data_IF_642596809582
#
_entry.id   IF_642596809582
#
_cell.length_a   1.000
_cell.length_b   1.000
_cell.length_c   1.000
_cell.angle_alpha   90.00
_cell.angle_beta   90.00
_cell.angle_gamma   90.00
#
_symmetry.space_group_name_H-M   'P 1'
#
loop_
_entity.id
_entity.type
_entity.pdbx_description
1 polymer ?
#
# COMPACT_ATOMS: atom_id res chain seq x y z
N UNK A 1 -34.46 1.84 -15.56
CA UNK A 1 -33.32 1.38 -15.89
C UNK A 1 -32.16 2.51 -16.04
N UNK A 2 -30.75 2.00 -15.13
CA UNK A 2 -30.40 3.07 -15.00
C UNK A 2 -29.49 3.30 -16.42
N UNK A 3 -29.04 4.45 -16.40
CA UNK A 3 -28.17 4.83 -17.66
C UNK A 3 -26.85 4.41 -17.54
N UNK A 4 -26.11 3.39 -18.37
CA UNK A 4 -25.15 3.11 -18.23
C UNK A 4 -23.78 4.00 -18.16
N UNK A 5 -24.10 5.63 -19.28
CA UNK A 5 -23.34 6.81 -19.25
C UNK A 5 -23.54 7.45 -17.69
N UNK A 6 -24.17 7.44 -16.93
CA UNK A 6 -24.63 7.70 -15.75
C UNK A 6 -23.84 7.28 -14.88
N UNK A 7 -24.16 5.61 -14.52
CA UNK A 7 -23.24 5.16 -13.90
C UNK A 7 -21.68 5.55 -13.89
N UNK A 8 -20.94 5.39 -15.11
CA UNK A 8 -19.78 5.50 -15.50
C UNK A 8 -19.17 6.92 -14.86
N UNK A 9 -20.30 7.83 -15.07
CA UNK A 9 -19.71 9.13 -15.25
C UNK A 9 -19.66 9.36 -13.12
N UNK A 10 -20.61 8.24 -12.34
CA UNK A 10 -20.34 8.44 -11.11
C UNK A 10 -19.10 7.88 -10.81
N UNK A 11 -18.85 6.37 -10.96
CA UNK A 11 -17.90 6.04 -11.11
C UNK A 11 -16.39 6.41 -11.59
N UNK A 12 -16.14 7.31 -12.32
CA UNK A 12 -15.01 7.92 -12.73
C UNK A 12 -13.95 8.50 -11.93
N UNK A 13 -14.59 9.41 -10.76
CA UNK A 13 -13.85 10.14 -9.96
C UNK A 13 -13.15 8.94 -9.06
N UNK A 14 -13.84 7.89 -8.63
CA UNK A 14 -13.34 6.75 -7.84
C UNK A 14 -12.54 6.17 -8.37
N UNK A 15 -12.66 5.70 -9.51
CA UNK A 15 -11.27 5.19 -9.67
C UNK A 15 -10.13 5.90 -10.78
N UNK A 16 -10.60 7.48 -10.63
CA UNK A 16 -9.52 8.27 -11.40
C UNK A 16 -8.86 8.95 -9.90
N UNK A 17 -9.44 9.43 -9.19
CA UNK A 17 -8.82 10.07 -8.33
C UNK A 17 -9.37 9.95 -6.67
N UNK A 18 -8.43 9.74 -5.82
CA UNK A 18 -8.59 9.84 -4.41
C UNK A 18 -7.64 7.84 -4.31
N UNK A 19 -8.78 6.76 -2.46
CA UNK A 19 -8.03 6.26 -2.44
C UNK A 19 -8.08 4.94 -3.43
N UNK A 20 -8.80 4.76 -4.46
CA UNK A 20 -8.87 3.50 -5.44
C UNK A 20 -7.95 3.79 -6.23
N UNK A 21 -7.62 5.28 -6.95
CA UNK A 21 -6.30 4.75 -7.20
C UNK A 21 -5.44 4.44 -6.84
N UNK A 22 -5.07 5.21 -5.68
CA UNK A 22 -3.68 4.28 -4.83
C UNK A 22 -3.97 2.78 -4.98
N UNK A 23 -4.72 1.82 -4.50
CA UNK A 23 -5.11 0.82 -4.72
C UNK A 23 -4.60 0.44 -5.89
N UNK A 24 -5.06 1.07 -7.05
CA UNK A 24 -4.86 0.07 -7.82
C UNK A 24 -3.54 0.43 -9.16
N UNK A 25 -2.37 0.96 -8.19
CA UNK A 25 -1.47 1.51 -8.98
C UNK A 25 -0.26 0.28 -8.88
N UNK A 26 0.79 0.00 -9.60
CA UNK A 26 2.04 -1.25 -9.58
C UNK A 26 2.55 -1.05 -8.09
N UNK A 27 2.91 -1.98 -7.79
CA UNK A 27 3.12 -2.15 -6.74
C UNK A 27 2.70 -2.04 -5.77
N UNK A 28 1.30 -1.75 -5.24
CA UNK A 28 0.62 -1.07 -4.76
C UNK A 28 0.64 -2.29 -3.30
N UNK A 29 0.52 -3.17 -3.92
CA UNK A 29 0.23 -4.72 -2.73
C UNK A 29 1.76 -4.60 -2.11
N UNK A 30 2.94 -4.84 -2.30
CA UNK A 30 3.92 -4.22 -2.18
C UNK A 30 4.51 -2.76 -1.02
N UNK A 31 3.93 -1.86 -1.58
CA UNK A 31 4.18 -0.63 -0.78
C UNK A 31 3.19 -0.86 0.52
N UNK A 32 1.61 -0.79 0.57
CA UNK A 32 1.36 -0.83 1.77
C UNK A 32 1.51 -2.28 2.91
N UNK A 33 2.24 -3.47 2.11
CA UNK A 33 2.82 -3.95 2.62
C UNK A 33 3.79 -3.62 3.91
N UNK A 34 4.79 -3.37 2.90
CA UNK A 34 6.17 -1.99 3.32
C UNK A 34 5.40 -0.92 4.58
N UNK A 35 4.34 -0.35 3.98
CA UNK A 35 3.77 1.02 4.96
C UNK A 35 2.90 0.20 6.03
N UNK A 36 2.24 -0.64 6.31
CA UNK A 36 1.25 -1.22 7.48
C UNK A 36 2.69 -2.18 8.44
N UNK A 37 3.72 -2.61 7.61
CA UNK A 37 4.89 -3.21 9.00
C UNK A 37 5.54 -2.39 9.34
N UNK A 38 5.54 -0.75 8.79
CA UNK A 38 6.01 0.40 9.05
C UNK A 38 5.81 1.01 10.25
N UNK A 39 4.45 1.55 9.86
CA UNK A 39 3.49 2.46 10.53
C UNK A 39 2.40 1.78 11.32
N UNK A 40 2.44 1.58 12.59
CA UNK A 40 1.20 1.14 13.22
C UNK A 40 -0.01 2.08 13.05
N UNK A 41 -1.00 2.41 13.96
CA UNK A 41 -2.08 3.02 14.11
C UNK A 41 -1.33 3.81 14.80
N UNK A 42 -0.39 3.62 15.90
CA UNK A 42 -0.16 4.77 16.63
C UNK A 42 0.87 5.26 16.98
N UNK A 43 1.62 4.67 15.39
CA UNK A 43 3.14 5.69 14.60
C UNK A 43 2.33 6.79 14.44
N UNK A 44 3.04 7.99 14.79
CA UNK A 44 2.67 9.09 13.64
C UNK A 44 3.63 9.48 12.77
N UNK A 45 4.45 10.04 13.72
CA UNK A 45 6.11 10.30 12.12
C UNK A 45 7.11 9.54 12.77
N UNK A 46 7.66 9.61 12.20
CA UNK A 46 9.52 8.64 11.54
C UNK A 46 10.55 8.91 11.25
N UNK A 47 11.73 9.28 11.23
CA UNK A 47 12.41 9.77 10.87
C UNK A 47 13.31 9.17 9.99
N UNK A 48 13.35 9.42 8.60
CA UNK A 48 13.44 9.10 7.29
C UNK A 48 14.66 7.76 7.71
N UNK A 49 15.63 7.83 8.55
CA UNK A 49 16.36 6.78 8.96
C UNK A 49 15.81 5.29 9.39
N UNK A 50 15.21 5.51 10.02
CA UNK A 50 13.85 4.78 10.96
C UNK A 50 13.25 3.83 9.30
N UNK A 51 12.49 4.33 8.78
CA UNK A 51 11.95 4.11 7.74
C UNK A 51 12.65 3.74 6.94
N UNK A 52 13.73 3.94 6.41
CA UNK A 52 14.85 3.39 5.34
C UNK A 52 15.49 1.96 5.91
N UNK A 53 15.72 2.12 6.99
CA UNK A 53 16.36 0.84 8.22
C UNK A 53 15.08 -0.54 8.08
N UNK A 54 13.93 0.36 8.30
CA UNK A 54 12.72 -0.73 8.42
C UNK A 54 12.20 -1.23 7.15
N UNK A 55 12.40 -0.53 6.04
CA UNK A 55 11.91 -1.14 4.74
C UNK A 55 13.08 -2.19 3.66
N UNK A 56 14.47 -1.73 4.56
CA UNK A 56 15.15 -2.45 3.99
C UNK A 56 15.34 -4.14 4.96
N UNK A 57 14.94 -3.64 5.99
CA UNK A 57 14.70 -5.01 7.12
C UNK A 57 13.17 -6.03 6.19
N UNK A 58 12.33 -5.73 5.72
CA UNK A 58 11.08 -5.66 5.36
C UNK A 58 11.49 -6.64 4.23
N UNK A 59 12.33 -5.79 3.12
CA UNK A 59 12.54 -6.11 1.62
C UNK A 59 13.55 -7.11 1.90
N UNK A 60 14.46 -7.35 2.88
CA UNK A 60 15.37 -8.76 3.06
C UNK A 60 14.59 -9.84 3.59
N UNK A 61 13.18 -9.58 4.08
CA UNK A 61 12.88 -10.68 4.74
C UNK A 61 11.78 -11.27 3.11
N UNK A 62 11.05 -10.38 2.72
CA UNK A 62 10.06 -10.83 1.43
C UNK A 62 11.24 -11.15 0.54
N UNK A 63 12.32 -11.31 0.26
CA UNK A 63 13.74 -11.56 -0.64
C UNK A 63 14.09 -13.11 0.03
N UNK A 64 13.70 -13.82 1.41
CA UNK A 64 13.96 -14.68 1.43
C UNK A 64 12.82 -15.68 1.62
N UNK A 65 11.90 -14.85 1.54
CA UNK A 65 10.24 -15.70 1.51
C UNK A 65 10.01 -15.82 -0.17
N UNK A 66 11.29 -15.33 -1.12
CA UNK A 66 11.32 -15.76 -2.33
C UNK A 66 9.74 -14.23 -3.05
N UNK A 67 9.40 -13.75 -2.41
CA UNK A 67 8.30 -12.73 -2.62
C UNK A 67 8.93 -11.34 -3.18
N UNK A 68 10.03 -10.93 -2.88
CA UNK A 68 11.02 -9.66 -3.91
C UNK A 68 12.14 -10.09 -4.40
N UNK A 69 12.62 -9.54 -5.35
CA UNK A 69 13.98 -9.57 -6.13
C UNK A 69 14.50 -8.28 -6.28
N UNK A 70 15.35 -8.29 -5.24
CA UNK A 70 16.42 -7.03 -6.03
C UNK A 70 17.02 -6.93 -7.17
N UNK A 71 17.04 -5.61 -7.30
CA UNK A 71 18.14 -5.32 -8.84
C UNK A 71 19.22 -6.11 -8.20
N UNK A 72 20.25 -6.79 -9.66
CA UNK A 72 21.44 -6.88 -9.39
C UNK A 72 22.62 -6.15 -8.85
N UNK A 73 22.52 -4.93 -8.92
CA UNK A 73 23.38 -4.02 -8.30
C UNK A 73 23.08 -3.20 -7.10
N UNK A 74 21.74 -3.62 -6.55
CA UNK A 74 20.77 -2.51 -5.74
C UNK A 74 21.16 -3.48 -4.43
N UNK A 75 21.20 -2.54 -3.74
CA UNK A 75 21.52 -3.19 -2.07
C UNK A 75 19.97 -2.94 -1.50
N UNK A 76 19.73 -3.84 -0.29
CA UNK A 76 18.46 -3.66 0.16
C UNK A 76 18.11 -1.67 0.48
N UNK A 77 19.34 -1.36 1.25
CA UNK A 77 19.47 -0.05 1.95
C UNK A 77 19.07 1.02 0.68
N UNK A 78 19.75 0.57 -1.02
CA UNK A 78 19.55 1.48 -1.96
C UNK A 78 17.79 1.37 -2.56
N UNK A 79 17.81 0.22 -2.38
CA UNK A 79 16.12 -0.59 -2.93
C UNK A 79 14.94 0.50 -1.93
N UNK A 80 15.31 0.37 -0.69
CA UNK A 80 14.59 0.62 0.29
C UNK A 80 14.37 2.55 0.22
N UNK A 81 15.56 3.36 0.37
CA UNK A 81 15.32 5.00 -0.47
C UNK A 81 14.61 4.83 -1.30
N UNK A 82 14.48 4.23 -2.70
CA UNK A 82 14.18 4.67 -3.81
C UNK A 82 13.07 4.32 -3.98
N UNK A 83 12.13 3.58 -2.65
CA UNK A 83 10.38 3.20 -2.26
C UNK A 83 10.40 4.16 -1.59
N UNK A 84 10.89 5.01 -0.89
CA UNK A 84 10.46 5.98 -0.12
C UNK A 84 10.82 6.80 -0.76
N UNK A 85 11.28 7.30 -2.06
CA UNK A 85 11.08 8.45 -2.84
C UNK A 85 10.09 8.40 -3.04
N UNK A 86 9.71 6.94 -4.09
CA UNK A 86 8.74 6.50 -5.03
C UNK A 86 6.95 7.31 -3.95
N UNK A 87 7.55 6.70 -2.96
CA UNK A 87 6.10 7.16 -1.94
C UNK A 87 5.42 8.84 -1.54
N UNK A 88 6.82 9.61 -1.50
CA UNK A 88 6.48 10.91 -1.43
C UNK A 88 6.89 11.63 -1.98
N UNK A 89 6.94 11.13 -4.17
CA UNK A 89 6.95 11.84 -4.88
C UNK A 89 6.34 13.03 -5.07
N UNK A 90 6.46 14.21 -5.00
CA UNK A 90 6.07 15.63 -5.13
C UNK A 90 5.57 15.86 -6.56
N UNK A 91 4.40 16.20 -6.91
CA UNK A 91 4.19 16.47 -8.53
C UNK A 91 3.21 15.48 -8.75
N UNK A 92 2.91 14.46 -7.57
CA UNK A 92 1.42 13.57 -8.45
C UNK A 92 0.43 13.58 -7.08
N UNK A 93 1.25 15.08 -5.63
CA UNK A 93 0.22 15.61 -5.23
C UNK A 93 -0.46 14.41 -4.37
N UNK A 94 -2.03 14.81 -4.65
CA UNK A 94 -2.58 13.45 -3.90
C UNK A 94 -2.40 12.31 -3.71
N UNK A 95 -1.97 11.90 -5.11
CA UNK A 95 -1.57 10.45 -4.68
C UNK A 95 -0.18 9.59 -4.29
N UNK A 96 0.35 10.79 -3.34
CA UNK A 96 1.74 10.04 -2.41
C UNK A 96 0.98 9.14 -1.20
N UNK A 97 1.63 8.62 -1.02
CA UNK A 97 1.23 7.58 0.30
C UNK A 97 2.50 8.01 1.67
N UNK A 98 3.14 8.35 1.34
CA UNK A 98 3.62 9.51 2.47
C UNK A 98 3.99 10.69 2.28
N UNK A 99 3.50 11.51 3.11
CA UNK A 99 4.21 12.61 3.28
C UNK A 99 5.41 13.46 4.17
N UNK A 100 6.30 14.18 4.19
CA UNK A 100 7.36 14.29 4.39
C UNK A 100 7.18 15.65 5.54
N UNK A 101 7.94 16.19 6.64
CA UNK A 101 7.88 17.50 7.11
C UNK A 101 9.05 17.55 7.77
N UNK A 102 10.11 18.78 7.73
CA UNK A 102 11.65 18.98 8.02
C UNK A 102 11.31 20.01 9.96
N UNK A 103 11.48 18.61 10.65
CA UNK A 103 11.77 19.14 12.04
C UNK A 103 12.97 19.96 11.96
N UNK A 104 12.76 21.44 12.35
CA UNK A 104 13.77 22.77 12.55
C UNK A 104 14.54 22.23 13.96
N UNK A 105 14.05 21.83 15.00
CA UNK A 105 14.71 21.23 16.12
C UNK A 105 15.56 20.31 16.09
N UNK A 106 15.53 19.18 15.63
CA UNK A 106 16.73 18.02 15.11
C UNK A 106 16.92 18.03 13.78
N UNK A 107 16.56 19.06 13.04
CA UNK A 107 17.59 18.89 11.31
C UNK A 107 17.05 17.44 10.86
N UNK A 108 15.70 16.85 11.56
CA UNK A 108 15.61 15.65 10.72
C UNK A 108 14.35 15.87 9.61
N UNK A 109 14.14 15.18 8.30
CA UNK A 109 12.97 14.58 8.05
C UNK A 109 12.33 13.36 8.46
N UNK A 110 10.53 13.86 8.63
CA UNK A 110 10.51 12.96 9.46
C UNK A 110 8.99 12.91 8.69
N UNK A 111 8.29 11.37 8.48
CA UNK A 111 7.72 10.96 7.32
C UNK A 111 6.14 10.13 8.03
N UNK A 112 4.99 10.72 7.87
CA UNK A 112 3.92 10.37 8.29
C UNK A 112 3.13 9.50 6.96
N UNK A 113 2.23 8.66 7.06
CA UNK A 113 0.73 8.34 5.91
C UNK A 113 -0.19 9.54 6.24
N UNK A 114 -0.31 9.41 4.30
CA UNK A 114 -1.25 10.67 4.50
C UNK A 114 -2.40 10.15 4.60
N UNK A 115 -3.30 11.17 4.63
CA UNK A 115 -4.63 11.17 5.10
C UNK A 115 -4.79 10.07 3.72
N UNK A 116 -4.83 10.08 2.89
CA UNK A 116 -5.56 9.18 1.34
C UNK A 116 -4.88 7.68 1.90
N UNK A 117 -3.96 7.50 2.31
CA UNK A 117 -3.02 6.31 2.41
C UNK A 117 -3.26 5.59 3.66
N UNK A 118 -4.18 6.70 5.14
CA UNK A 118 -4.95 6.03 5.81
C UNK A 118 -6.04 5.13 5.44
N UNK A 119 -6.89 6.22 4.65
CA UNK A 119 -8.42 5.35 4.02
C UNK A 119 -8.25 4.52 2.70
N UNK A 120 -6.97 4.50 2.49
CA UNK A 120 -6.77 3.40 1.66
C UNK A 120 -6.42 1.51 2.47
N UNK A 121 -5.24 2.31 3.71
CA UNK A 121 -5.22 1.05 4.21
C UNK A 121 -6.78 0.68 4.98
N UNK A 122 -7.13 1.72 5.58
CA UNK A 122 -8.25 1.04 6.14
C UNK A 122 -9.51 0.10 5.55
N UNK A 123 -9.48 0.77 3.86
CA UNK A 123 -10.70 0.43 3.12
C UNK A 123 -9.66 -1.31 2.81
N UNK A 124 -8.65 -1.58 2.50
CA UNK A 124 -7.99 -2.55 2.70
C UNK A 124 -8.06 -3.89 4.06
N UNK A 125 -8.15 -3.38 5.36
CA UNK A 125 -8.53 -3.79 6.00
C UNK A 125 -9.84 -4.06 6.04
N UNK A 126 -10.91 -3.62 5.60
CA UNK A 126 -12.24 -4.10 5.83
C UNK A 126 -12.55 -5.24 4.82
N UNK A 127 -11.34 -5.10 3.73
CA UNK A 127 -11.62 -6.52 2.38
C UNK A 127 -10.97 -7.64 3.13
N UNK A 128 -10.02 -7.41 3.94
CA UNK A 128 -9.17 -8.26 4.42
C UNK A 128 -10.31 -9.22 5.46
N UNK A 129 -11.14 -8.89 6.13
CA UNK A 129 -11.88 -8.74 7.13
C UNK A 129 -13.18 -9.74 6.69
N UNK A 130 -13.66 -9.46 5.18
CA UNK A 130 -14.52 -10.09 4.81
C UNK A 130 -13.53 -11.56 3.89
N UNK A 131 -12.69 -11.25 4.03
CA UNK A 131 -12.03 -12.31 3.52
C UNK A 131 -11.52 -13.71 4.68
N UNK A 132 -11.39 -12.94 5.84
CA UNK A 132 -11.03 -13.83 6.21
C UNK A 132 -12.64 -14.43 7.25
N UNK A 133 -13.97 -14.02 7.12
CA UNK A 133 -15.24 -14.33 7.24
C UNK A 133 -15.39 -15.64 6.58
N UNK A 134 -14.65 -15.51 5.30
CA UNK A 134 -14.76 -16.82 4.36
C UNK A 134 -13.34 -17.24 3.71
N UNK A 135 -13.40 -18.55 5.51
CA UNK A 135 -12.18 -18.95 4.71
C UNK A 135 -12.25 -19.81 3.81
N UNK A 136 -10.91 -19.04 3.10
CA UNK A 136 -11.11 -19.59 1.52
C UNK A 136 -9.62 -20.71 1.42
N UNK A 137 -10.39 -22.05 1.00
CA UNK A 137 -9.89 -22.90 0.01
C UNK A 137 -9.08 -22.56 -1.18
N UNK A 138 -7.91 -22.50 -0.91
CA UNK A 138 -7.84 -21.81 -2.23
C UNK A 138 -7.84 -22.95 -3.52
N UNK A 139 -8.21 -21.87 -4.58
CA UNK A 139 -9.36 -22.60 -5.70
C UNK A 139 -8.40 -23.52 -6.41
N UNK A 140 -9.05 -24.95 -6.55
CA UNK A 140 -8.42 -25.22 -7.48
C UNK A 140 -9.22 -25.13 -8.89
N UNK A 141 -9.03 -25.77 -9.64
CA UNK A 141 -9.68 -25.42 -11.21
C UNK A 141 -11.04 -25.78 -11.07
N UNK A 142 -11.33 -26.84 -10.30
CA UNK A 142 -12.44 -27.43 -10.01
C UNK A 142 -13.48 -26.46 -8.81
N UNK A 143 -12.77 -26.57 -8.14
CA UNK A 143 -13.49 -25.47 -6.92
C UNK A 143 -13.85 -24.31 -7.21
N UNK A 144 -13.74 -23.45 -8.32
CA UNK A 144 -14.11 -21.71 -8.23
C UNK A 144 -15.94 -22.37 -8.14
N UNK A 145 -16.16 -22.71 -8.94
CA UNK A 145 -17.75 -23.04 -8.58
C UNK A 145 -18.48 -23.09 -7.41
N UNK A 146 -17.91 -23.81 -6.66
CA UNK A 146 -18.81 -24.01 -4.86
C UNK A 146 -17.99 -22.75 -4.52
N UNK A 147 -16.54 -22.09 -4.20
CA UNK A 147 -16.28 -20.81 -3.76
C UNK A 147 -17.23 -19.85 -3.51
N UNK A 148 -17.70 -19.56 -4.75
CA UNK A 148 -18.54 -18.48 -4.79
C UNK A 148 -20.02 -18.80 -3.45
N UNK A 149 -20.24 -19.87 -3.49
CA UNK A 149 -21.15 -19.58 -2.22
C UNK A 149 -20.76 -19.64 -0.51
N UNK A 150 -20.06 -19.75 -0.23
CA UNK A 150 -19.32 -20.17 0.78
C UNK A 150 -19.19 -18.86 1.60
N UNK A 151 -19.13 -17.98 1.20
CA UNK A 151 -19.35 -16.44 1.35
C UNK A 151 -20.24 -15.37 1.22
N UNK A 152 -22.04 -16.05 1.01
CA UNK A 152 -22.72 -15.45 0.77
C UNK A 152 -24.02 -15.49 2.08
#
# INVERSE_FOLDING_TARGET
>A
MADVMRELERLRPVYETGVLRLLLRQNAMLYVSLLRSTFDPLTGELPRETVEERFAQSLSSLADAGEYAPREDQTFAEAAHQILADLTREGEGDYAWLANSHDAASHRFLYRLTARAHRAIEALSRLEDESRACPARRPTASSWKSSTRACS
#
